data_IF_819990973942
#
_entry.id   IF_819990973942
#
_cell.length_a   1.000
_cell.length_b   1.000
_cell.length_c   1.000
_cell.angle_alpha   90.00
_cell.angle_beta   90.00
_cell.angle_gamma   90.00
#
_symmetry.space_group_name_H-M   'P 1'
#
loop_
_entity.id
_entity.type
_entity.pdbx_description
1 polymer ?
#
# COMPACT_ATOMS: atom_id res chain seq x y z
N UNK A 1 -34.12 -4.11 41.35
CA UNK A 1 -34.87 -4.44 40.42
C UNK A 1 -34.61 -3.89 38.89
N UNK A 2 -34.23 -2.81 38.66
CA UNK A 2 -33.68 -2.29 36.97
C UNK A 2 -32.87 -3.85 36.73
N UNK A 3 -31.44 -3.73 37.53
CA UNK A 3 -30.36 -4.88 37.06
C UNK A 3 -31.17 -6.19 36.86
N UNK A 4 -32.29 -6.56 36.79
CA UNK A 4 -32.79 -7.82 37.03
C UNK A 4 -33.70 -7.71 35.76
N UNK A 5 -33.69 -6.84 34.86
CA UNK A 5 -34.35 -6.81 33.38
C UNK A 5 -33.33 -7.25 32.26
N UNK A 6 -31.67 -6.96 32.67
CA UNK A 6 -31.14 -6.55 31.61
C UNK A 6 -30.01 -7.72 31.79
N UNK A 7 -30.15 -9.18 32.44
CA UNK A 7 -28.69 -9.67 32.14
C UNK A 7 -29.13 -11.01 31.19
N UNK A 8 -30.22 -11.47 30.95
CA UNK A 8 -31.02 -12.04 29.96
C UNK A 8 -30.60 -13.68 30.44
N UNK A 9 -29.90 -13.90 31.72
CA UNK A 9 -29.55 -15.54 31.98
C UNK A 9 -30.63 -16.02 32.81
N UNK A 10 -31.50 -16.96 32.21
CA UNK A 10 -32.55 -17.83 32.41
C UNK A 10 -31.70 -19.12 33.17
N UNK A 11 -30.89 -18.89 34.04
CA UNK A 11 -30.80 -20.33 34.82
C UNK A 11 -32.14 -20.49 36.10
N UNK A 12 -32.65 -21.16 35.78
CA UNK A 12 -34.30 -21.85 36.79
C UNK A 12 -33.30 -22.55 37.91
N UNK A 13 -32.83 -23.34 38.44
CA UNK A 13 -32.08 -23.89 39.21
C UNK A 13 -31.89 -23.28 40.57
N UNK A 14 -31.96 -21.90 40.91
CA UNK A 14 -31.52 -21.29 41.70
C UNK A 14 -32.58 -21.05 42.82
N UNK A 15 -34.00 -21.55 42.70
CA UNK A 15 -34.83 -21.37 42.93
C UNK A 15 -35.34 -22.68 45.04
N UNK A 16 -33.88 -22.79 44.96
CA UNK A 16 -34.29 -23.92 45.78
C UNK A 16 -33.22 -23.86 47.23
N UNK A 17 -32.41 -23.11 47.49
CA UNK A 17 -31.32 -23.42 48.43
C UNK A 17 -31.40 -22.09 49.67
N UNK A 18 -32.21 -21.37 49.15
CA UNK A 18 -31.58 -20.24 50.67
C UNK A 18 -33.16 -19.96 51.65
N UNK A 19 -33.19 -20.96 51.61
CA UNK A 19 -34.36 -20.17 53.03
C UNK A 19 -33.41 -21.41 53.99
N UNK A 20 -32.38 -20.32 54.57
CA UNK A 20 -32.04 -20.89 56.21
C UNK A 20 -31.16 -19.85 56.18
N UNK A 21 -30.75 -18.38 56.73
CA UNK A 21 -29.82 -17.51 58.23
C UNK A 21 -30.15 -15.95 57.77
N UNK A 22 -31.02 -16.11 59.28
CA UNK A 22 -31.05 -14.69 59.51
C UNK A 22 -30.33 -14.42 60.65
N UNK A 23 -29.51 -13.49 60.98
CA UNK A 23 -29.26 -13.27 62.48
C UNK A 23 -27.54 -12.65 62.23
N UNK A 24 -27.25 -11.52 62.66
CA UNK A 24 -27.32 -10.41 62.85
C UNK A 24 -26.80 -9.02 63.15
N UNK A 25 -27.33 -8.01 63.57
CA UNK A 25 -26.85 -6.57 63.49
C UNK A 25 -25.94 -6.27 64.35
N UNK A 26 -24.72 -5.16 63.92
CA UNK A 26 -25.00 -3.88 64.52
C UNK A 26 -23.68 -2.97 64.15
N UNK A 27 -23.94 -1.94 63.40
CA UNK A 27 -23.78 -0.52 63.78
C UNK A 27 -22.21 -0.09 63.86
N UNK A 28 -21.58 1.10 64.32
CA UNK A 28 -20.63 1.80 62.84
C UNK A 28 -19.17 2.58 63.83
N UNK A 29 -18.59 3.13 63.32
CA UNK A 29 -17.58 4.18 63.57
C UNK A 29 -16.25 4.50 62.36
N UNK A 30 -16.28 5.89 62.51
CA UNK A 30 -15.32 6.11 61.73
C UNK A 30 -13.72 5.97 62.27
N UNK A 31 -12.76 6.48 60.74
CA UNK A 31 -11.66 7.33 60.66
C UNK A 31 -10.62 6.71 60.24
N UNK A 32 -10.24 7.55 58.83
CA UNK A 32 -9.47 8.35 58.64
C UNK A 32 -7.69 7.34 57.61
N UNK A 33 -7.66 7.60 56.32
CA UNK A 33 -6.29 7.72 55.65
C UNK A 33 -4.85 7.49 56.79
N UNK A 34 -4.33 6.83 56.15
CA UNK A 34 -2.96 7.23 55.84
C UNK A 34 -2.33 5.98 54.77
N UNK A 35 -1.36 6.80 53.98
CA UNK A 35 -0.93 5.82 52.96
C UNK A 35 0.38 5.09 52.83
N UNK A 36 0.82 4.77 51.72
CA UNK A 36 2.26 4.50 51.39
C UNK A 36 3.08 3.21 51.54
N UNK A 37 3.47 2.70 50.48
CA UNK A 37 5.19 1.76 50.13
C UNK A 37 5.65 0.96 51.15
N UNK A 38 5.41 -0.61 50.96
CA UNK A 38 7.16 -1.03 49.94
C UNK A 38 6.94 -2.54 50.11
N UNK A 39 6.78 -2.60 48.91
CA UNK A 39 7.60 -4.54 48.63
C UNK A 39 9.25 -4.46 49.15
N UNK A 40 9.60 -5.76 49.10
CA UNK A 40 9.32 -6.84 48.16
C UNK A 40 9.79 -8.50 49.09
N UNK A 41 9.28 -9.24 48.22
CA UNK A 41 10.18 -10.57 48.15
C UNK A 41 9.90 -11.95 49.30
N UNK A 42 9.39 -12.91 49.20
CA UNK A 42 9.59 -13.81 47.90
C UNK A 42 8.77 -15.23 47.95
N UNK A 43 8.94 -16.04 46.58
CA UNK A 43 8.57 -17.71 46.19
C UNK A 43 9.28 -18.65 47.21
N UNK A 44 8.94 -19.68 46.91
CA UNK A 44 7.37 -20.37 46.40
C UNK A 44 7.32 -21.60 46.87
N UNK A 45 6.63 -22.59 46.33
CA UNK A 45 6.34 -23.87 46.39
C UNK A 45 4.85 -24.17 46.84
N UNK A 46 4.14 -24.65 45.69
CA UNK A 46 3.30 -25.89 45.64
C UNK A 46 2.07 -26.30 45.63
N UNK A 47 1.79 -26.60 44.12
CA UNK A 47 0.48 -26.93 43.68
C UNK A 47 -0.13 -27.84 44.48
N UNK A 48 -1.97 -28.32 44.54
CA UNK A 48 -2.08 -29.27 42.96
C UNK A 48 -3.12 -28.64 42.34
N UNK A 49 -3.50 -28.98 41.24
CA UNK A 49 -4.43 -29.03 40.20
C UNK A 49 -5.84 -29.22 40.72
N UNK A 50 -6.99 -28.34 39.88
CA UNK A 50 -8.13 -28.81 40.27
C UNK A 50 -8.28 -29.09 38.91
N UNK A 51 -8.50 -29.46 37.74
CA UNK A 51 -8.69 -29.03 36.45
C UNK A 51 -10.43 -28.49 36.13
N UNK A 52 -10.89 -27.42 36.14
CA UNK A 52 -11.99 -27.25 35.21
C UNK A 52 -11.43 -26.50 34.00
N UNK A 53 -12.12 -27.62 32.88
CA UNK A 53 -12.76 -26.99 31.80
C UNK A 53 -13.45 -25.83 31.53
N UNK A 54 -13.30 -24.54 31.59
CA UNK A 54 -14.14 -23.70 31.15
C UNK A 54 -14.04 -23.28 29.59
N UNK A 55 -14.62 -24.04 28.68
CA UNK A 55 -14.60 -23.29 27.39
C UNK A 55 -15.80 -22.45 27.07
N UNK A 56 -15.38 -21.54 26.80
CA UNK A 56 -16.30 -20.27 26.65
C UNK A 56 -16.67 -20.60 24.94
N UNK A 57 -17.86 -21.36 24.96
CA UNK A 57 -18.06 -21.47 23.39
C UNK A 57 -19.20 -20.52 23.40
N UNK A 58 -19.46 -19.59 23.21
CA UNK A 58 -20.59 -18.18 22.96
C UNK A 58 -20.79 -18.26 22.05
N UNK A 59 -21.68 -19.61 21.30
CA UNK A 59 -22.44 -19.45 19.69
C UNK A 59 -23.08 -18.07 19.84
N UNK A 60 -22.66 -16.88 18.92
CA UNK A 60 -23.36 -15.98 18.30
C UNK A 60 -24.67 -16.58 17.40
N UNK A 61 -25.51 -16.15 18.19
CA UNK A 61 -26.67 -16.29 17.27
C UNK A 61 -27.01 -14.86 16.76
N UNK A 62 -27.45 -15.25 15.11
CA UNK A 62 -27.93 -14.37 14.51
C UNK A 62 -28.54 -12.83 15.16
N UNK A 63 -27.80 -11.84 14.89
CA UNK A 63 -28.30 -10.65 15.56
C UNK A 63 -29.76 -9.94 14.82
N UNK A 64 -30.93 -10.50 15.43
CA UNK A 64 -31.92 -10.10 15.05
C UNK A 64 -32.01 -8.43 14.30
N UNK A 65 -32.50 -7.89 13.46
CA UNK A 65 -32.80 -6.37 13.23
C UNK A 65 -32.88 -5.61 14.04
N UNK A 66 -34.33 -6.13 15.27
CA UNK A 66 -34.20 -5.38 16.41
C UNK A 66 -33.66 -4.99 17.17
N UNK A 67 -32.40 -5.49 17.36
CA UNK A 67 -31.45 -5.49 18.68
C UNK A 67 -30.51 -4.03 18.66
N UNK A 68 -30.37 -3.49 17.11
CA UNK A 68 -29.90 -2.55 17.49
C UNK A 68 -30.74 -1.26 17.60
N UNK A 69 -32.31 -1.48 17.43
CA UNK A 69 -33.40 -0.44 17.88
C UNK A 69 -33.64 -0.13 19.26
N UNK A 70 -33.39 -1.58 19.71
CA UNK A 70 -33.51 -2.46 21.21
C UNK A 70 -32.64 -1.14 21.92
N UNK A 71 -31.15 -1.30 21.76
CA UNK A 71 -30.38 -0.73 22.24
C UNK A 71 -30.37 0.69 22.03
N UNK A 72 -31.06 1.65 21.33
CA UNK A 72 -31.38 2.85 21.22
C UNK A 72 -32.73 3.15 22.16
N UNK A 73 -33.51 2.75 21.98
CA UNK A 73 -34.33 2.70 23.41
C UNK A 73 -33.90 2.39 24.62
N UNK A 74 -32.77 1.59 24.74
CA UNK A 74 -31.97 1.80 26.18
C UNK A 74 -31.66 2.68 26.35
N UNK A 75 -30.79 2.90 25.60
CA UNK A 75 -29.96 4.37 25.87
C UNK A 75 -30.67 5.52 25.49
N UNK A 76 -31.73 5.74 25.27
CA UNK A 76 -32.75 7.23 26.00
C UNK A 76 -33.24 6.94 26.95
N UNK A 77 -33.72 6.05 27.26
CA UNK A 77 -34.05 5.54 29.00
C UNK A 77 -32.87 6.17 29.81
N UNK A 78 -32.07 5.70 29.48
CA UNK A 78 -30.56 5.43 30.17
C UNK A 78 -30.33 6.85 30.50
N UNK A 79 -30.42 7.56 29.30
CA UNK A 79 -30.02 9.20 28.83
C UNK A 79 -31.41 10.09 29.90
N UNK A 80 -32.74 9.44 30.00
CA UNK A 80 -34.06 10.15 30.91
C UNK A 80 -33.40 10.28 32.29
N UNK A 81 -33.06 9.19 32.22
CA UNK A 81 -32.84 8.55 34.07
C UNK A 81 -31.09 9.20 34.56
N UNK A 82 -30.05 9.85 33.31
CA UNK A 82 -28.83 10.39 33.99
C UNK A 82 -28.08 8.89 34.17
N UNK A 83 -28.50 8.03 33.69
CA UNK A 83 -27.50 6.28 34.01
C UNK A 83 -26.61 6.36 33.03
N UNK A 84 -25.64 6.93 33.66
CA UNK A 84 -24.47 7.10 32.33
C UNK A 84 -23.91 5.89 31.82
N UNK A 85 -23.64 4.99 32.42
CA UNK A 85 -22.78 3.47 32.61
C UNK A 85 -23.61 2.63 31.26
N UNK A 86 -24.80 2.83 31.58
CA UNK A 86 -26.11 2.21 30.73
C UNK A 86 -26.10 3.09 29.72
N UNK A 87 -25.88 4.40 29.17
CA UNK A 87 -25.77 5.05 27.80
C UNK A 87 -24.54 4.19 27.34
N UNK A 88 -23.59 4.85 28.10
CA UNK A 88 -22.33 4.43 27.21
C UNK A 88 -22.32 2.88 26.73
N UNK A 89 -22.72 1.61 27.30
CA UNK A 89 -22.83 0.18 27.40
C UNK A 89 -23.90 0.09 26.12
N UNK A 90 -24.79 0.61 26.13
CA UNK A 90 -26.10 0.74 24.76
C UNK A 90 -25.27 1.19 23.74
N UNK A 91 -24.41 2.51 23.63
CA UNK A 91 -23.59 2.90 22.63
C UNK A 91 -22.68 1.91 22.02
N UNK A 92 -22.05 1.65 22.89
CA UNK A 92 -20.69 -0.18 22.87
C UNK A 92 -21.65 -1.18 21.69
N UNK A 93 -22.62 -1.29 21.93
CA UNK A 93 -23.66 -2.35 21.52
C UNK A 93 -23.81 -2.25 20.70
N UNK A 94 -24.65 -1.27 20.19
CA UNK A 94 -25.18 -0.29 18.48
C UNK A 94 -23.55 -0.43 17.62
N UNK A 95 -23.01 0.29 18.10
CA UNK A 95 -21.15 0.36 17.72
C UNK A 95 -21.14 -1.18 17.24
N UNK A 96 -20.68 -1.82 17.88
CA UNK A 96 -20.45 -3.81 17.50
C UNK A 96 -21.24 -4.18 16.84
N UNK A 97 -22.79 -3.73 16.89
CA UNK A 97 -24.17 -4.64 16.16
C UNK A 97 -23.32 -3.90 14.01
N UNK A 98 -23.46 -2.88 14.21
CA UNK A 98 -23.28 -1.67 12.97
C UNK A 98 -21.77 -2.54 12.46
N UNK A 99 -20.69 -2.84 13.32
CA UNK A 99 -19.50 -3.28 12.49
C UNK A 99 -19.62 -4.53 12.32
N UNK A 100 -20.59 -5.31 12.75
CA UNK A 100 -21.43 -6.85 12.63
C UNK A 100 -21.69 -6.99 11.25
N UNK A 101 -22.97 -6.08 10.82
CA UNK A 101 -23.69 -6.72 10.31
C UNK A 101 -24.40 -5.38 9.65
N UNK A 102 -23.84 -4.62 8.49
CA UNK A 102 -24.74 -3.10 8.35
C UNK A 102 -26.12 -3.67 7.74
N UNK A 103 -26.90 -3.00 8.16
CA UNK A 103 -28.17 -3.29 7.66
C UNK A 103 -29.17 -2.00 7.98
N UNK A 104 -29.04 -1.32 5.93
CA UNK A 104 -29.69 -0.15 6.27
C UNK A 104 -31.09 0.46 6.58
N UNK A 105 -31.98 -0.70 6.83
CA UNK A 105 -33.45 -0.32 7.41
C UNK A 105 -33.60 -0.60 8.45
N UNK A 106 -32.34 -1.20 9.58
CA UNK A 106 -32.41 -1.18 10.86
C UNK A 106 -31.86 0.09 11.56
N UNK A 107 -30.59 0.31 10.11
CA UNK A 107 -30.07 1.55 10.53
C UNK A 107 -30.71 3.17 10.70
N UNK A 108 -31.68 3.08 9.38
CA UNK A 108 -32.98 4.16 9.71
C UNK A 108 -33.66 4.09 10.29
N UNK A 109 -34.09 3.11 10.90
CA UNK A 109 -35.05 3.47 11.74
C UNK A 109 -34.24 3.33 13.47
N UNK A 110 -32.95 3.28 13.43
CA UNK A 110 -32.78 2.98 14.32
C UNK A 110 -31.73 4.62 14.55
N UNK A 111 -31.57 5.72 13.53
CA UNK A 111 -30.82 6.68 13.61
C UNK A 111 -32.48 7.56 14.31
N UNK A 112 -33.37 7.40 13.67
CA UNK A 112 -34.81 8.03 13.74
C UNK A 112 -35.09 8.34 15.23
N UNK A 113 -34.92 7.01 15.74
CA UNK A 113 -35.27 6.84 17.39
C UNK A 113 -34.62 7.68 17.86
N UNK A 114 -32.86 7.61 17.59
CA UNK A 114 -31.70 8.88 18.47
C UNK A 114 -32.05 9.53 18.04
N UNK A 115 -32.46 10.22 16.93
CA UNK A 115 -33.20 11.46 16.89
C UNK A 115 -33.95 12.04 17.48
N UNK A 116 -34.92 11.41 17.68
CA UNK A 116 -36.52 11.45 18.31
C UNK A 116 -36.68 11.74 20.15
N UNK A 117 -35.71 9.95 20.10
CA UNK A 117 -36.15 9.58 21.29
C UNK A 117 -35.04 10.12 22.43
N UNK A 118 -33.34 9.87 22.30
CA UNK A 118 -32.55 10.14 22.88
C UNK A 118 -32.01 11.58 22.73
N UNK A 119 -31.62 12.68 23.57
CA UNK A 119 -30.81 13.63 24.30
C UNK A 119 -29.22 13.29 23.94
N UNK A 120 -29.05 11.92 24.06
CA UNK A 120 -27.56 11.65 24.04
C UNK A 120 -26.73 11.59 22.76
N UNK A 121 -26.23 12.84 22.64
CA UNK A 121 -25.19 13.42 21.99
C UNK A 121 -24.05 12.90 20.97
N UNK A 122 -23.45 11.86 22.27
CA UNK A 122 -22.48 10.72 22.04
C UNK A 122 -23.01 9.86 20.78
N UNK A 123 -24.21 9.20 21.08
CA UNK A 123 -25.25 8.52 20.32
C UNK A 123 -25.33 9.06 19.38
N UNK A 124 -26.13 10.39 18.64
CA UNK A 124 -26.36 11.42 17.72
C UNK A 124 -25.31 11.60 16.81
N UNK A 125 -24.00 11.78 17.56
CA UNK A 125 -22.88 11.34 16.81
C UNK A 125 -21.91 10.35 16.08
N UNK A 126 -22.18 9.30 16.71
CA UNK A 126 -22.03 8.15 16.28
C UNK A 126 -22.97 7.88 15.16
N UNK A 127 -24.01 7.86 15.01
CA UNK A 127 -25.04 7.71 13.99
C UNK A 127 -24.94 8.79 12.66
N UNK A 128 -24.71 9.75 12.78
CA UNK A 128 -24.01 10.63 12.12
C UNK A 128 -22.96 10.38 11.47
N UNK A 129 -21.56 9.84 12.25
CA UNK A 129 -20.27 9.22 11.43
C UNK A 129 -20.85 7.92 10.77
N UNK A 130 -21.88 6.82 10.78
CA UNK A 130 -22.37 5.17 10.60
C UNK A 130 -22.67 6.73 9.11
N UNK A 131 -23.78 7.44 9.70
CA UNK A 131 -24.49 7.88 7.92
C UNK A 131 -23.44 8.45 6.96
N UNK A 132 -22.56 8.98 7.49
CA UNK A 132 -21.61 9.96 6.52
C UNK A 132 -20.38 8.78 6.12
N UNK A 133 -20.19 7.68 6.44
CA UNK A 133 -19.41 6.84 6.25
C UNK A 133 -20.14 5.86 4.73
N UNK A 134 -21.47 5.22 4.91
CA UNK A 134 -22.32 4.99 4.49
C UNK A 134 -23.09 5.76 3.89
N UNK A 135 -22.67 7.23 3.22
CA UNK A 135 -24.17 7.78 2.60
C UNK A 135 -23.88 7.38 1.14
N UNK A 136 -23.04 6.56 0.06
CA UNK A 136 -23.17 6.09 -0.92
C UNK A 136 -24.30 5.13 -0.82
N UNK A 137 -24.66 4.55 0.06
CA UNK A 137 -25.91 3.90 0.35
C UNK A 137 -26.93 4.22 0.63
N UNK A 138 -26.81 4.83 1.44
CA UNK A 138 -28.16 6.21 1.89
C UNK A 138 -28.67 6.66 1.08
N UNK A 139 -27.79 7.44 -0.13
CA UNK A 139 -28.33 7.93 -1.52
C UNK A 139 -28.76 6.83 -2.43
N UNK A 140 -28.24 5.96 -2.91
CA UNK A 140 -28.48 5.35 -3.82
C UNK A 140 -30.09 4.41 -3.09
N UNK A 141 -30.17 4.23 -2.02
CA UNK A 141 -31.89 3.45 -1.18
C UNK A 141 -32.55 4.52 -1.62
N UNK A 142 -32.70 6.23 -1.90
CA UNK A 142 -33.32 6.72 -1.40
C UNK A 142 -34.28 7.24 -0.06
N UNK A 143 -33.47 6.58 1.13
CA UNK A 143 -33.53 6.61 2.28
C UNK A 143 -33.58 8.02 2.89
N UNK A 144 -32.39 8.44 2.74
CA UNK A 144 -31.89 9.97 3.08
C UNK A 144 -32.57 10.75 3.51
N UNK A 145 -33.35 11.36 2.79
CA UNK A 145 -34.47 12.45 2.66
C UNK A 145 -35.05 12.12 4.66
N UNK A 146 -35.05 10.97 4.52
CA UNK A 146 -36.33 10.32 5.55
C UNK A 146 -35.63 10.75 7.18
N UNK A 147 -33.89 10.78 7.31
CA UNK A 147 -33.18 11.10 8.29
C UNK A 147 -32.94 12.71 8.11
N UNK A 148 -32.81 13.55 7.39
CA UNK A 148 -32.47 14.79 7.11
C UNK A 148 -32.87 16.10 6.73
N UNK A 149 -34.07 15.69 6.24
CA UNK A 149 -35.03 16.03 5.29
C UNK A 149 -35.02 16.21 3.78
N UNK A 150 -35.81 16.35 3.00
CA UNK A 150 -35.29 16.52 1.20
C UNK A 150 -34.47 17.57 0.66
N UNK A 151 -34.28 18.49 1.27
CA UNK A 151 -33.80 19.49 0.99
C UNK A 151 -32.05 19.68 1.61
N UNK A 152 -31.54 18.95 2.52
CA UNK A 152 -30.19 18.45 2.95
C UNK A 152 -29.73 16.92 2.16
N UNK A 153 -30.99 15.80 2.23
CA UNK A 153 -30.47 15.06 1.19
C UNK A 153 -30.39 15.48 -0.35
N UNK A 154 -30.85 16.63 -0.53
CA UNK A 154 -30.65 17.10 -2.37
C UNK A 154 -29.49 17.64 -2.40
N UNK A 155 -28.96 18.15 -1.34
CA UNK A 155 -27.58 18.87 -1.52
C UNK A 155 -26.36 18.09 -1.18
N UNK A 156 -26.59 16.77 -0.16
CA UNK A 156 -26.05 15.87 -0.26
C UNK A 156 -25.93 15.36 -1.50
N UNK A 157 -26.81 14.61 -2.40
CA UNK A 157 -26.98 13.60 -3.69
C UNK A 157 -26.04 14.70 -4.66
N UNK A 158 -25.91 15.93 -4.44
CA UNK A 158 -25.63 16.82 -5.57
C UNK A 158 -23.96 16.76 -5.31
N UNK A 159 -23.73 17.29 -4.06
CA UNK A 159 -22.33 16.90 -3.73
C UNK A 159 -21.46 15.94 -3.99
N UNK A 160 -22.14 14.70 -3.64
CA UNK A 160 -21.40 13.00 -3.75
C UNK A 160 -21.30 12.92 -5.49
N UNK A 161 -22.45 13.51 -6.47
CA UNK A 161 -22.05 13.27 -7.66
C UNK A 161 -20.82 14.45 -8.03
N UNK A 162 -21.05 15.59 -7.51
CA UNK A 162 -19.38 16.69 -8.01
C UNK A 162 -18.04 15.88 -7.76
N UNK A 163 -18.26 15.58 -6.12
CA UNK A 163 -16.77 14.63 -5.82
C UNK A 163 -16.87 13.41 -6.88
N UNK A 164 -18.00 12.59 -6.97
CA UNK A 164 -17.80 11.26 -7.91
C UNK A 164 -17.10 11.87 -9.45
N UNK A 165 -17.88 12.78 -10.03
CA UNK A 165 -17.45 13.20 -10.95
C UNK A 165 -15.75 13.85 -11.21
N UNK A 166 -15.43 14.75 -10.25
CA UNK A 166 -14.06 15.04 -10.06
C UNK A 166 -13.33 14.29 -9.70
N UNK A 167 -13.55 13.30 -9.25
CA UNK A 167 -12.59 11.88 -8.77
C UNK A 167 -12.53 10.98 -10.31
N UNK A 168 -13.76 11.13 -11.14
CA UNK A 168 -13.60 10.46 -12.59
C UNK A 168 -12.58 11.28 -13.39
N UNK A 169 -12.60 12.34 -13.65
CA UNK A 169 -12.00 13.54 -14.24
C UNK A 169 -10.41 12.88 -13.58
N UNK A 170 -10.22 13.19 -12.73
CA UNK A 170 -8.45 12.80 -12.31
C UNK A 170 -8.32 11.73 -12.01
N UNK A 171 -9.11 10.62 -12.07
CA UNK A 171 -8.45 9.37 -12.02
C UNK A 171 -8.00 8.97 -14.04
N UNK A 172 -8.95 9.76 -14.66
CA UNK A 172 -8.93 9.59 -16.48
C UNK A 172 -7.37 10.76 -16.69
N UNK A 173 -7.19 11.88 -15.70
CA UNK A 173 -6.02 12.85 -16.24
C UNK A 173 -4.84 11.99 -15.84
N UNK A 174 -4.63 11.18 -15.08
CA UNK A 174 -3.53 9.88 -14.12
C UNK A 174 -3.62 9.29 -15.54
N UNK A 175 -4.73 8.29 -15.74
CA UNK A 175 -4.32 7.53 -16.90
C UNK A 175 -3.65 7.55 -18.00
N UNK A 176 -4.27 9.08 -18.77
CA UNK A 176 -3.94 9.97 -19.73
C UNK A 176 -2.28 10.37 -19.51
N UNK A 177 -1.89 10.32 -18.35
CA UNK A 177 -0.85 11.54 -17.90
C UNK A 177 0.19 9.78 -18.14
N UNK A 178 0.18 8.88 -17.42
CA UNK A 178 0.41 7.39 -17.20
C UNK A 178 1.06 7.02 -19.28
N UNK A 179 -0.12 6.93 -19.63
CA UNK A 179 0.24 6.36 -20.91
C UNK A 179 1.45 7.66 -21.72
N UNK A 180 1.37 8.52 -21.31
CA UNK A 180 2.02 10.12 -22.11
C UNK A 180 3.55 9.31 -21.45
N UNK A 181 4.01 9.14 -20.70
CA UNK A 181 5.05 8.38 -20.00
C UNK A 181 5.37 7.60 -20.64
N UNK A 182 4.47 6.38 -20.57
CA UNK A 182 5.25 5.25 -21.33
C UNK A 182 5.47 5.21 -22.55
N UNK A 183 4.74 6.20 -23.51
CA UNK A 183 5.00 6.15 -24.71
C UNK A 183 6.05 6.77 -24.98
N UNK A 184 6.44 8.23 -24.24
CA UNK A 184 7.90 8.81 -24.00
C UNK A 184 8.69 8.22 -23.74
N UNK A 185 8.86 7.18 -22.68
CA UNK A 185 10.13 6.14 -22.32
C UNK A 185 10.19 5.10 -23.55
N UNK A 186 9.23 4.37 -23.96
CA UNK A 186 9.01 4.20 -25.35
C UNK A 186 9.58 4.65 -26.94
N UNK A 187 9.72 5.87 -26.94
CA UNK A 187 9.93 6.13 -27.60
C UNK A 187 12.07 6.42 -27.58
N UNK A 188 12.13 6.96 -26.38
CA UNK A 188 13.17 7.39 -25.67
C UNK A 188 14.16 5.83 -25.72
N UNK A 189 13.66 4.76 -25.40
CA UNK A 189 14.24 3.43 -25.63
C UNK A 189 14.59 3.12 -27.06
N UNK A 190 13.51 3.16 -28.08
CA UNK A 190 14.02 3.19 -29.44
C UNK A 190 15.47 3.96 -30.01
N UNK A 191 15.03 4.98 -29.62
CA UNK A 191 16.11 6.06 -30.20
C UNK A 191 17.40 5.61 -29.21
N UNK A 192 17.39 5.44 -27.98
CA UNK A 192 19.03 4.56 -27.28
C UNK A 192 19.34 3.23 -28.04
N UNK A 193 18.24 2.92 -28.37
CA UNK A 193 18.70 1.74 -29.27
C UNK A 193 19.10 1.37 -30.62
N UNK A 194 18.99 2.39 -31.15
CA UNK A 194 19.42 2.85 -32.53
C UNK A 194 20.87 3.49 -32.55
N UNK A 195 21.16 4.63 -31.56
CA UNK A 195 22.02 5.00 -31.30
C UNK A 195 23.16 3.79 -31.06
N UNK A 196 22.77 2.83 -30.00
CA UNK A 196 23.57 1.76 -29.64
C UNK A 196 23.87 1.00 -31.24
N UNK A 197 23.20 0.56 -31.84
CA UNK A 197 23.59 0.00 -33.14
C UNK A 197 24.46 0.86 -34.16
N UNK A 198 24.18 2.62 -34.34
CA UNK A 198 25.14 3.12 -35.14
C UNK A 198 26.35 3.33 -34.68
N UNK A 199 26.73 3.11 -33.19
CA UNK A 199 27.91 2.69 -32.77
C UNK A 199 28.49 1.74 -32.90
N UNK A 200 27.94 0.77 -32.83
CA UNK A 200 28.83 -1.05 -33.18
C UNK A 200 29.04 -1.18 -34.85
N UNK A 201 28.20 -0.15 -35.45
CA UNK A 201 28.42 -0.18 -37.33
C UNK A 201 29.98 0.71 -37.23
N UNK A 202 29.76 1.40 -36.72
CA UNK A 202 31.04 2.77 -36.13
C UNK A 202 32.28 2.12 -35.71
N UNK A 203 32.30 1.06 -35.25
CA UNK A 203 33.09 0.39 -34.52
C UNK A 203 33.75 -0.67 -34.79
N UNK A 204 32.33 -1.38 -35.67
CA UNK A 204 33.25 -2.67 -36.79
C UNK A 204 33.62 -2.46 -37.73
N UNK A 205 33.66 -0.92 -38.36
CA UNK A 205 33.98 -0.52 -39.63
C UNK A 205 35.44 -0.07 -39.27
N UNK A 206 35.56 0.40 -38.33
CA UNK A 206 37.08 0.77 -37.80
C UNK A 206 37.82 -0.40 -37.19
N UNK A 207 37.43 -1.04 -36.90
CA UNK A 207 38.11 -2.32 -36.78
C UNK A 207 38.38 -2.86 -38.05
N UNK A 208 37.53 -2.98 -38.95
CA UNK A 208 38.21 -3.71 -40.19
C UNK A 208 38.80 -2.64 -40.99
N UNK A 209 39.07 -1.61 -40.47
CA UNK A 209 40.21 -0.14 -41.38
C UNK A 209 41.43 -0.75 -40.52
N UNK A 210 41.42 -0.76 -38.79
CA UNK A 210 42.73 -1.22 -38.39
C UNK A 210 42.99 -3.00 -38.93
N UNK A 211 42.32 -4.15 -39.00
CA UNK A 211 42.76 -5.27 -39.11
C UNK A 211 43.71 -4.71 -41.07
N UNK A 212 42.68 -4.27 -42.03
CA UNK A 212 43.72 -3.99 -43.26
C UNK A 212 45.07 -3.31 -43.41
N UNK A 213 44.75 -2.37 -42.37
CA UNK A 213 46.52 -1.55 -42.21
C UNK A 213 47.24 -2.31 -41.64
N UNK A 214 46.90 -2.90 -40.58
CA UNK A 214 48.11 -4.20 -40.18
C UNK A 214 48.25 -5.33 -41.32
N UNK A 215 47.72 -5.80 -41.43
CA UNK A 215 47.62 -6.99 -42.73
C UNK A 215 48.79 -6.08 -44.00
N UNK A 216 48.25 -4.95 -44.10
CA UNK A 216 48.76 -3.92 -45.11
C UNK A 216 50.48 -3.77 -44.58
N UNK A 217 50.75 -3.31 -43.28
CA UNK A 217 52.11 -3.32 -42.73
C UNK A 217 52.76 -4.94 -42.51
N UNK A 218 51.79 -6.06 -42.37
CA UNK A 218 53.17 -7.25 -42.24
C UNK A 218 53.47 -7.45 -43.02
N UNK A 219 53.02 -7.23 -44.70
CA UNK A 219 53.36 -7.58 -46.00
C UNK A 219 54.68 -6.65 -46.72
N UNK A 220 54.50 -5.51 -46.14
CA UNK A 220 55.85 -4.89 -45.80
C UNK A 220 56.74 -5.26 -45.59
N UNK A 221 56.89 -5.63 -43.71
CA UNK A 221 57.94 -6.45 -43.07
C UNK A 221 58.09 -7.69 -43.52
N UNK A 222 57.37 -8.42 -44.17
CA UNK A 222 57.36 -9.46 -44.73
C UNK A 222 58.18 -9.05 -45.99
N UNK A 223 58.34 -8.68 -47.05
CA UNK A 223 59.08 -8.21 -47.95
C UNK A 223 60.41 -7.69 -47.80
N UNK A 224 60.21 -6.70 -46.41
CA UNK A 224 61.38 -6.47 -46.25
C UNK A 224 62.69 -7.51 -45.61
N UNK A 225 61.90 -8.31 -44.75
CA UNK A 225 62.48 -9.88 -44.39
C UNK A 225 63.46 -10.26 -45.52
N UNK A 226 62.76 -10.11 -46.94
CA UNK A 226 63.20 -10.86 -47.81
C UNK A 226 63.39 -10.96 -48.96
N UNK A 227 64.27 -9.33 -48.73
CA UNK A 227 64.57 -7.97 -49.74
C UNK A 227 66.34 -8.03 -49.07
N UNK A 228 67.62 -8.64 -49.61
CA UNK A 228 68.75 -8.68 -49.03
C UNK A 228 69.41 -7.01 -49.72
N UNK A 229 68.86 -6.93 -51.06
CA UNK A 229 69.43 -6.23 -52.22
C UNK A 229 68.18 -5.03 -52.82
N UNK A 230 68.42 -3.67 -53.45
CA UNK A 230 67.17 -3.13 -54.31
C UNK A 230 66.92 -4.39 -55.58
N UNK A 231 65.71 -3.73 -55.46
CA UNK A 231 64.85 -4.05 -57.22
C UNK A 231 65.79 -3.85 -58.18
N UNK A 232 65.64 -2.67 -58.06
CA UNK A 232 66.84 -1.48 -59.65
C UNK A 232 67.85 -2.11 -59.58
N UNK A 233 68.59 -2.89 -60.78
CA UNK A 233 69.90 -3.00 -61.07
C UNK A 233 70.87 -1.86 -61.00
N UNK A 234 70.02 -0.79 -61.11
CA UNK A 234 71.33 0.00 -61.07
C UNK A 234 71.21 1.04 -59.57
N UNK A 235 70.60 0.31 -58.67
CA UNK A 235 70.93 0.85 -56.97
C UNK A 235 71.72 -0.55 -56.44
N UNK A 236 73.02 -0.17 -56.88
CA UNK A 236 74.12 -0.82 -56.50
C UNK A 236 74.57 -1.47 -54.68
N UNK A 237 73.63 -0.39 -53.80
CA UNK A 237 73.84 -0.04 -52.50
C UNK A 237 72.89 -1.17 -51.67
N UNK A 238 73.16 -1.13 -50.14
CA UNK A 238 72.62 -2.09 -49.06
C UNK A 238 71.30 -1.77 -49.38
N UNK A 239 70.08 -2.78 -48.91
CA UNK A 239 69.02 -2.62 -48.87
C UNK A 239 68.75 -1.70 -47.68
N UNK A 240 68.59 -0.15 -48.03
CA UNK A 240 68.08 0.64 -46.93
C UNK A 240 66.47 1.03 -47.69
N UNK A 241 65.62 1.58 -47.15
CA UNK A 241 64.44 1.30 -46.81
C UNK A 241 63.19 1.84 -46.11
N UNK A 242 62.21 2.91 -46.23
CA UNK A 242 61.57 3.20 -45.76
C UNK A 242 60.16 3.05 -46.37
N UNK A 243 59.23 3.28 -45.04
CA UNK A 243 57.61 3.49 -45.35
C UNK A 243 56.74 4.92 -45.98
N UNK A 244 56.40 4.53 -46.84
CA UNK A 244 55.49 5.78 -47.53
C UNK A 244 53.80 5.45 -47.10
N UNK A 245 53.06 5.84 -46.80
CA UNK A 245 51.97 6.60 -46.48
C UNK A 245 51.22 6.67 -48.04
N UNK A 246 50.32 5.81 -48.68
CA UNK A 246 49.82 6.54 -50.01
C UNK A 246 48.50 6.40 -49.83
N UNK A 247 47.32 7.08 -50.61
CA UNK A 247 45.87 6.35 -50.79
C UNK A 247 45.16 7.84 -49.87
N UNK A 248 44.13 7.09 -49.17
CA UNK A 248 42.79 8.27 -48.43
C UNK A 248 43.46 8.13 -46.95
N UNK A 249 43.61 9.45 -46.52
CA UNK A 249 43.89 9.86 -45.01
C UNK A 249 43.24 8.58 -43.92
N UNK A 250 42.08 8.17 -44.52
CA UNK A 250 41.21 6.88 -43.30
C UNK A 250 41.69 5.61 -43.97
N UNK A 251 42.07 5.37 -45.12
CA UNK A 251 42.42 3.84 -45.26
C UNK A 251 43.83 4.11 -45.76
N UNK A 252 45.08 4.54 -45.19
CA UNK A 252 46.40 4.63 -45.59
C UNK A 252 46.60 3.19 -46.44
N UNK A 253 47.38 3.20 -47.60
CA UNK A 253 47.94 2.04 -48.19
C UNK A 253 49.42 2.53 -48.10
N UNK A 254 50.19 1.51 -47.09
CA UNK A 254 51.74 1.46 -47.36
C UNK A 254 52.84 0.96 -48.56
N UNK A 255 53.29 1.55 -48.55
CA UNK A 255 54.30 1.31 -49.83
C UNK A 255 55.93 1.13 -49.20
N UNK A 256 56.97 0.04 -49.37
CA UNK A 256 58.42 0.30 -49.42
C UNK A 256 58.85 0.92 -49.78
N UNK A 257 59.55 2.07 -50.09
CA UNK A 257 60.53 2.17 -50.93
C UNK A 257 62.08 2.36 -50.61
N UNK A 258 63.04 2.28 -51.19
CA UNK A 258 64.29 2.20 -51.40
C UNK A 258 64.77 3.55 -51.23
N UNK A 259 65.84 3.64 -50.18
CA UNK A 259 66.00 5.17 -49.39
C UNK A 259 66.97 5.71 -50.60
N UNK A 260 67.78 5.13 -51.59
CA UNK A 260 68.63 5.26 -52.19
C UNK A 260 67.99 6.17 -53.81
N UNK A 261 67.37 4.94 -54.31
CA UNK A 261 66.74 4.89 -55.92
C UNK A 261 65.59 5.31 -55.54
N UNK A 262 64.45 5.49 -54.42
CA UNK A 262 63.11 5.76 -54.24
C UNK A 262 62.41 4.43 -55.03
N UNK A 263 62.95 3.34 -55.52
CA UNK A 263 61.66 2.47 -55.80
C UNK A 263 60.94 1.99 -55.80
N UNK A 264 59.71 1.62 -55.92
CA UNK A 264 58.48 1.20 -55.65
C UNK A 264 58.69 -0.72 -55.11
N UNK A 265 58.99 -1.05 -54.09
CA UNK A 265 59.06 -2.55 -53.84
C UNK A 265 57.54 -2.78 -53.52
N UNK A 266 57.01 -3.74 -54.20
CA UNK A 266 55.98 -4.08 -53.86
C UNK A 266 55.81 -6.25 -53.94
N UNK A 267 55.01 -7.19 -53.42
CA UNK A 267 55.19 -8.12 -52.88
C UNK A 267 54.38 -8.30 -54.36
N UNK A 268 54.93 -9.85 -55.49
CA UNK A 268 54.33 -10.13 -56.37
C UNK A 268 53.13 -10.55 -56.39
#
# INVERSE_FOLDING_TARGET
MVEYLYTGDYDQTKAKSEALATVAATTPTSAASTAASTTPSTAPSSAPSTASNFTPSTTLAPLDTNGTLQHVQVNAIADYYEIQGLAQLANRKIQQAYLTSWDLNAFVASAKAALNDSGDKALQNMMALFAAQKLKDLLKSGKLPSLVGDFAASVLAYHAHLLEASQREQSQAAVQQQQQVQQQQAQAHVALQQQYNDLLVERQAAEARATRVIENVGKLVSLSNNQDYCRSISCEEDFGSYIEATGDPAEPTYILRCSYCHCKHTTN
#
